data_IF_705533760101
#
_entry.id   IF_705533760101
#
_cell.length_a   1.000
_cell.length_b   1.000
_cell.length_c   1.000
_cell.angle_alpha   90.00
_cell.angle_beta   90.00
_cell.angle_gamma   90.00
#
_symmetry.space_group_name_H-M   'P 1'
#
loop_
_entity.id
_entity.type
_entity.pdbx_description
1 polymer ?
#
# COMPACT_ATOMS: atom_id res chain seq x y z
N UNK A 1 -33.28 -12.39 -27.50
CA UNK A 1 -32.07 -13.38 -26.48
C UNK A 1 -31.30 -12.26 -25.17
N UNK A 2 -31.08 -10.71 -25.15
CA UNK A 2 -30.59 -10.32 -24.17
C UNK A 2 -31.78 -10.26 -23.18
N UNK A 3 -32.54 -9.63 -23.19
CA UNK A 3 -34.08 -9.35 -21.67
C UNK A 3 -33.61 -11.46 -20.90
N UNK A 4 -33.51 -12.64 -21.54
CA UNK A 4 -33.48 -13.42 -20.79
C UNK A 4 -31.86 -13.39 -20.09
N UNK A 5 -31.03 -13.00 -20.34
CA UNK A 5 -29.79 -13.03 -19.85
C UNK A 5 -29.71 -12.26 -18.69
N UNK A 6 -30.37 -10.88 -18.74
CA UNK A 6 -30.55 -9.79 -17.55
C UNK A 6 -30.96 -10.58 -16.11
N UNK A 7 -32.36 -11.22 -16.56
CA UNK A 7 -32.94 -12.17 -15.83
C UNK A 7 -32.44 -13.48 -14.67
N UNK A 8 -31.67 -13.95 -16.16
CA UNK A 8 -30.54 -15.18 -15.48
C UNK A 8 -29.25 -14.33 -14.17
N UNK A 9 -28.90 -12.66 -14.97
CA UNK A 9 -28.06 -12.86 -13.45
C UNK A 9 -28.18 -12.30 -12.29
N UNK A 10 -29.70 -11.25 -12.57
CA UNK A 10 -30.36 -10.61 -11.11
C UNK A 10 -30.53 -12.22 -10.61
N UNK A 11 -30.84 -13.63 -11.28
CA UNK A 11 -31.39 -14.46 -9.85
C UNK A 11 -29.88 -15.29 -9.46
N UNK A 12 -28.85 -15.04 -9.41
CA UNK A 12 -27.59 -15.40 -9.36
C UNK A 12 -27.17 -14.19 -8.44
N UNK A 13 -27.52 -13.19 -8.34
CA UNK A 13 -27.00 -12.58 -7.67
C UNK A 13 -27.82 -12.51 -6.07
N UNK A 14 -29.08 -12.29 -6.11
CA UNK A 14 -30.35 -12.66 -5.64
C UNK A 14 -30.08 -13.93 -4.69
N UNK A 15 -29.77 -15.50 -4.98
CA UNK A 15 -29.17 -15.90 -4.57
C UNK A 15 -28.06 -16.01 -4.13
N UNK A 16 -27.31 -15.73 -4.60
CA UNK A 16 -25.72 -15.12 -4.01
C UNK A 16 -26.17 -14.31 -2.77
N UNK A 17 -26.66 -13.37 -2.48
CA UNK A 17 -27.13 -12.67 -1.59
C UNK A 17 -28.00 -13.72 -0.35
N UNK A 18 -29.21 -14.58 -0.76
CA UNK A 18 -29.51 -14.87 0.21
C UNK A 18 -29.01 -16.10 0.89
N UNK A 19 -27.39 -16.70 0.28
CA UNK A 19 -26.68 -17.63 0.88
C UNK A 19 -25.91 -16.64 1.67
N UNK A 20 -25.30 -15.89 1.89
CA UNK A 20 -24.72 -14.63 2.20
C UNK A 20 -25.28 -14.61 3.72
N UNK A 21 -26.83 -13.84 3.90
CA UNK A 21 -27.04 -13.50 4.83
C UNK A 21 -27.83 -15.06 6.00
N UNK A 22 -27.97 -16.33 5.35
CA UNK A 22 -28.07 -17.51 6.02
C UNK A 22 -27.14 -17.90 6.53
N UNK A 23 -25.70 -17.43 6.30
CA UNK A 23 -24.73 -17.89 6.96
C UNK A 23 -24.23 -16.71 8.20
N UNK A 24 -24.63 -15.59 7.45
CA UNK A 24 -24.48 -14.54 8.93
C UNK A 24 -25.46 -14.32 10.50
N UNK A 25 -26.95 -15.77 10.02
CA UNK A 25 -28.11 -15.52 10.58
C UNK A 25 -27.76 -16.54 12.38
N UNK A 26 -27.13 -17.73 11.60
CA UNK A 26 -27.20 -18.79 12.68
C UNK A 26 -26.13 -18.56 14.11
N UNK A 27 -25.45 -18.08 14.49
CA UNK A 27 -24.98 -17.32 15.34
C UNK A 27 -25.94 -16.99 16.72
N UNK A 28 -26.90 -16.65 16.85
CA UNK A 28 -27.45 -16.48 17.82
C UNK A 28 -28.36 -17.13 18.81
N UNK A 29 -28.56 -17.50 19.99
CA UNK A 29 -29.14 -18.52 20.69
C UNK A 29 -29.01 -19.72 20.84
N UNK A 30 -28.14 -20.18 22.38
CA UNK A 30 -28.55 -21.33 22.66
C UNK A 30 -27.33 -21.03 24.08
N UNK A 31 -28.20 -21.08 25.28
CA UNK A 31 -27.60 -22.00 26.72
C UNK A 31 -28.59 -21.49 27.70
N UNK A 32 -29.59 -22.01 28.22
CA UNK A 32 -30.24 -21.96 29.41
C UNK A 32 -29.60 -22.79 30.60
N UNK A 33 -29.91 -21.92 31.24
CA UNK A 33 -30.04 -22.46 33.22
C UNK A 33 -29.48 -23.35 33.30
N UNK A 34 -28.45 -23.75 34.34
CA UNK A 34 -28.37 -24.87 35.54
C UNK A 34 -28.33 -24.28 37.09
N UNK A 35 -28.94 -24.47 37.77
CA UNK A 35 -28.45 -23.94 39.14
C UNK A 35 -27.89 -25.14 40.12
N UNK A 36 -27.42 -24.46 41.05
CA UNK A 36 -27.14 -24.89 42.10
C UNK A 36 -27.23 -23.87 43.62
N UNK A 37 -28.13 -23.85 44.30
CA UNK A 37 -27.63 -23.23 46.39
C UNK A 37 -26.55 -23.78 46.45
N UNK A 38 -25.90 -22.91 47.24
CA UNK A 38 -25.45 -23.57 48.65
C UNK A 38 -25.18 -21.75 49.65
N UNK A 39 -25.76 -22.01 50.69
CA UNK A 39 -25.99 -21.21 52.39
C UNK A 39 -24.56 -20.00 52.35
N UNK A 40 -25.15 -19.04 52.51
CA UNK A 40 -24.76 -17.98 53.52
C UNK A 40 -24.55 -18.20 55.04
N UNK A 41 -24.69 -17.77 55.91
CA UNK A 41 -24.38 -16.41 56.29
C UNK A 41 -24.13 -15.54 57.10
N UNK A 42 -24.13 -13.86 57.36
CA UNK A 42 -24.07 -13.10 58.64
C UNK A 42 -22.43 -12.59 58.58
N UNK A 43 -22.86 -10.97 58.41
CA UNK A 43 -21.63 -9.71 59.34
C UNK A 43 -22.06 -8.56 59.32
N UNK A 44 -22.93 -7.91 59.45
CA UNK A 44 -23.17 -7.02 60.13
C UNK A 44 -22.08 -5.62 59.70
N UNK A 45 -22.09 -4.01 59.19
CA UNK A 45 -23.26 -3.20 59.38
C UNK A 45 -23.10 -2.29 58.41
N UNK A 46 -24.24 -1.30 58.65
CA UNK A 46 -24.49 0.19 58.45
C UNK A 46 -23.67 0.88 57.86
N UNK A 47 -23.70 1.94 56.81
CA UNK A 47 -23.37 3.62 57.06
C UNK A 47 -23.68 3.84 55.63
N UNK A 48 -24.82 4.51 55.29
CA UNK A 48 -25.53 5.72 54.17
C UNK A 48 -24.72 6.87 54.07
N UNK A 49 -24.65 7.40 52.90
CA UNK A 49 -24.08 8.55 52.45
C UNK A 49 -23.60 8.60 50.71
N UNK A 50 -24.79 9.66 50.72
CA UNK A 50 -24.83 9.73 49.11
C UNK A 50 -23.74 10.59 48.50
N UNK A 51 -23.48 10.24 47.14
CA UNK A 51 -22.90 11.51 46.43
C UNK A 51 -22.01 11.44 44.85
N UNK A 52 -22.41 11.51 44.08
CA UNK A 52 -21.71 12.50 43.24
C UNK A 52 -21.18 11.45 42.02
N UNK A 53 -21.38 11.85 40.75
CA UNK A 53 -20.89 11.61 39.78
C UNK A 53 -19.25 11.68 39.40
N UNK A 54 -18.52 10.54 39.29
CA UNK A 54 -17.66 10.25 38.18
C UNK A 54 -17.55 9.13 36.90
N UNK A 55 -18.42 9.60 35.83
CA UNK A 55 -18.10 9.08 34.68
C UNK A 55 -17.49 9.93 33.76
N UNK A 56 -16.33 9.48 32.73
CA UNK A 56 -15.23 10.49 32.16
C UNK A 56 -14.41 10.73 32.47
N UNK A 57 -13.14 10.01 32.74
CA UNK A 57 -11.85 10.77 33.08
C UNK A 57 -11.06 9.44 33.29
N UNK A 58 -11.14 8.07 32.64
CA UNK A 58 -10.51 7.20 32.35
C UNK A 58 -10.10 6.71 30.93
N UNK A 59 -10.25 7.52 29.88
CA UNK A 59 -10.46 7.09 28.59
C UNK A 59 -9.55 7.70 27.92
N UNK A 60 -8.63 9.42 28.09
CA UNK A 60 -8.05 10.20 27.45
C UNK A 60 -6.47 9.90 27.72
N UNK A 61 -6.43 9.11 28.57
CA UNK A 61 -4.57 9.02 29.33
C UNK A 61 -4.24 7.63 28.40
N UNK A 62 -4.98 7.09 27.58
CA UNK A 62 -4.65 6.02 26.59
C UNK A 62 -4.21 6.66 24.63
N UNK A 63 -4.44 7.97 24.40
CA UNK A 63 -4.10 8.26 23.53
C UNK A 63 -3.12 9.29 23.53
N UNK A 64 -2.97 9.73 24.77
CA UNK A 64 -1.13 10.86 25.21
C UNK A 64 -0.50 9.43 25.56
N UNK A 65 -0.46 8.36 25.55
CA UNK A 65 1.27 7.38 25.87
C UNK A 65 1.24 6.54 24.18
N UNK A 66 0.64 6.87 23.53
CA UNK A 66 0.90 6.85 21.93
C UNK A 66 1.65 7.73 21.27
N UNK A 67 1.67 9.06 21.83
CA UNK A 67 2.36 10.46 21.64
C UNK A 67 3.16 10.86 22.28
N UNK A 68 3.55 10.29 23.79
CA UNK A 68 4.22 11.25 24.14
C UNK A 68 5.59 11.35 24.20
N UNK A 69 6.10 12.88 24.02
CA UNK A 69 6.96 13.62 24.25
C UNK A 69 8.17 13.41 24.86
N UNK A 70 9.33 12.37 24.79
CA UNK A 70 10.88 12.23 25.72
C UNK A 70 11.64 13.01 24.62
N UNK A 71 12.27 13.84 25.97
CA UNK A 71 13.33 14.74 25.08
C UNK A 71 14.82 13.62 24.81
N UNK A 72 15.45 14.55 23.52
CA UNK A 72 16.64 13.59 22.46
C UNK A 72 17.62 13.24 23.55
N UNK A 73 17.79 12.27 24.87
CA UNK A 73 18.84 11.49 24.60
C UNK A 73 18.87 9.97 25.15
N UNK A 74 19.84 9.88 24.32
CA UNK A 74 21.04 8.47 24.37
C UNK A 74 21.29 7.59 25.55
N UNK A 75 20.95 6.09 25.19
CA UNK A 75 21.11 4.94 25.75
C UNK A 75 20.45 4.74 26.62
N UNK A 76 20.09 3.01 26.58
CA UNK A 76 20.00 1.80 27.31
C UNK A 76 18.00 1.43 26.94
N UNK A 77 18.29 0.27 26.34
CA UNK A 77 17.27 -0.87 26.07
C UNK A 77 16.83 -1.23 27.48
N UNK A 78 15.36 -0.89 28.15
CA UNK A 78 14.71 -2.25 28.76
C UNK A 78 13.45 -2.18 27.77
N UNK A 79 12.96 -3.00 27.59
CA UNK A 79 11.26 -3.42 27.28
C UNK A 79 10.65 -3.49 28.63
N UNK A 80 9.83 -2.74 27.96
CA UNK A 80 9.05 -2.77 28.79
C UNK A 80 7.08 -2.92 28.24
N UNK A 81 6.89 -4.48 27.97
CA UNK A 81 5.81 -4.74 27.54
C UNK A 81 5.49 -6.30 27.62
N UNK A 82 4.90 -6.73 28.43
CA UNK A 82 4.28 -7.89 28.93
C UNK A 82 4.38 -9.04 28.43
N UNK A 83 4.76 -10.09 27.74
CA UNK A 83 4.22 -11.32 26.62
C UNK A 83 3.24 -12.22 27.71
N UNK A 84 2.26 -11.84 27.28
CA UNK A 84 0.70 -12.64 27.65
C UNK A 84 0.71 -13.79 26.61
N UNK A 85 1.34 -15.06 26.67
CA UNK A 85 1.91 -15.74 25.91
C UNK A 85 0.57 -16.51 25.56
N UNK A 86 -0.63 -16.60 26.37
CA UNK A 86 -2.19 -17.32 25.88
C UNK A 86 -3.14 -16.91 25.05
N UNK A 87 -2.83 -15.45 24.76
CA UNK A 87 -3.58 -15.00 23.65
C UNK A 87 -3.50 -14.93 22.02
N UNK A 88 -2.01 -15.38 21.89
CA UNK A 88 -1.62 -15.79 20.53
C UNK A 88 -1.91 -17.30 20.14
N UNK A 89 -2.39 -18.55 20.94
CA UNK A 89 -2.39 -19.52 20.36
C UNK A 89 -4.04 -19.48 20.25
N UNK A 90 -5.01 -18.75 20.46
CA UNK A 90 -6.19 -19.03 19.68
C UNK A 90 -6.72 -18.30 18.64
N UNK A 91 -5.57 -17.00 18.73
CA UNK A 91 -5.58 -16.12 17.12
C UNK A 91 -4.97 -16.69 16.32
N UNK A 92 -4.19 -17.90 16.57
CA UNK A 92 -3.37 -18.57 14.98
C UNK A 92 -4.55 -19.44 14.78
N UNK A 93 -5.30 -20.27 15.79
CA UNK A 93 -6.40 -20.98 15.36
C UNK A 93 -7.54 -20.51 14.31
N UNK A 94 -8.21 -19.05 14.46
CA UNK A 94 -8.99 -18.42 13.49
C UNK A 94 -8.62 -18.30 12.90
N UNK A 95 -7.56 -17.52 12.50
CA UNK A 95 -6.69 -17.33 11.03
C UNK A 95 -6.45 -18.59 10.18
N UNK A 96 -6.27 -19.83 10.93
CA UNK A 96 -6.27 -20.56 9.75
C UNK A 96 -7.46 -20.89 9.40
N UNK A 97 -8.60 -21.15 10.34
CA UNK A 97 -10.03 -21.56 9.76
C UNK A 97 -10.33 -20.36 8.40
N UNK A 98 -9.82 -18.87 8.79
CA UNK A 98 -10.51 -18.14 7.71
C UNK A 98 -9.34 -18.27 6.75
N UNK A 99 -8.40 -18.46 6.45
CA UNK A 99 -7.50 -18.50 5.32
C UNK A 99 -7.51 -20.05 4.63
N UNK A 100 -8.08 -20.68 5.33
CA UNK A 100 -8.66 -22.05 4.23
C UNK A 100 -9.76 -21.71 3.61
N UNK A 101 -11.29 -21.14 4.53
CA UNK A 101 -12.93 -20.95 3.81
C UNK A 101 -12.09 -19.96 2.85
N UNK A 102 -11.02 -18.57 3.10
CA UNK A 102 -11.17 -17.68 1.33
C UNK A 102 -10.62 -18.42 0.62
N UNK A 103 -9.57 -19.82 0.77
CA UNK A 103 -9.04 -19.97 -0.45
C UNK A 103 -10.07 -21.31 -1.33
N UNK A 104 -10.58 -21.68 -0.48
CA UNK A 104 -12.38 -22.57 -1.22
C UNK A 104 -12.57 -21.75 -1.50
N UNK A 105 -13.43 -20.45 -1.00
CA UNK A 105 -14.28 -19.70 -1.50
C UNK A 105 -13.43 -19.07 -3.66
N UNK A 106 -12.44 -18.61 -3.13
CA UNK A 106 -11.91 -18.63 -4.34
C UNK A 106 -11.73 -19.81 -5.75
N UNK A 107 -11.30 -20.61 -4.98
CA UNK A 107 -10.87 -22.15 -5.93
C UNK A 107 -12.36 -22.50 -6.88
N UNK A 108 -13.85 -22.57 -6.01
CA UNK A 108 -15.27 -22.40 -6.46
C UNK A 108 -15.61 -21.40 -7.23
N UNK A 109 -14.82 -20.14 -7.16
CA UNK A 109 -14.83 -18.87 -8.08
C UNK A 109 -14.21 -19.34 -9.70
N UNK A 110 -13.03 -19.70 -9.19
CA UNK A 110 -12.10 -19.64 -10.55
C UNK A 110 -12.15 -21.02 -11.45
N UNK A 111 -13.11 -22.48 -10.93
CA UNK A 111 -13.52 -23.26 -11.15
C UNK A 111 -14.75 -22.82 -11.62
N UNK A 112 -15.92 -22.04 -11.50
CA UNK A 112 -16.69 -21.76 -11.88
C UNK A 112 -16.54 -20.65 -13.30
N UNK A 113 -15.44 -19.67 -13.27
CA UNK A 113 -14.82 -19.00 -14.40
C UNK A 113 -14.60 -19.87 -15.31
N UNK A 114 -13.71 -21.08 -15.31
CA UNK A 114 -12.95 -21.78 -16.21
C UNK A 114 -14.17 -22.64 -16.71
N UNK A 115 -15.13 -23.29 -16.09
CA UNK A 115 -16.11 -24.03 -16.52
C UNK A 115 -17.20 -22.85 -17.52
N UNK A 116 -17.15 -21.96 -17.54
CA UNK A 116 -18.11 -20.76 -18.25
C UNK A 116 -16.99 -20.39 -18.90
N UNK A 117 -15.80 -20.35 -19.39
CA UNK A 117 -14.70 -20.31 -20.22
C UNK A 117 -15.01 -21.28 -21.42
N UNK A 118 -14.89 -22.47 -20.88
CA UNK A 118 -14.73 -23.81 -21.26
C UNK A 118 -15.78 -23.93 -22.66
N UNK A 119 -17.00 -23.52 -21.75
CA UNK A 119 -18.15 -23.66 -22.30
C UNK A 119 -18.57 -22.44 -23.49
N UNK A 120 -17.62 -21.14 -23.17
CA UNK A 120 -17.47 -20.40 -24.36
C UNK A 120 -17.13 -20.70 -25.50
N UNK A 121 -16.16 -21.66 -25.45
CA UNK A 121 -14.54 -22.17 -26.54
C UNK A 121 -15.35 -23.24 -27.47
N UNK A 122 -16.36 -23.91 -27.02
CA UNK A 122 -17.21 -25.08 -27.71
C UNK A 122 -18.17 -24.43 -28.79
N UNK A 123 -17.58 -23.55 -29.52
CA UNK A 123 -18.34 -23.31 -30.65
C UNK A 123 -18.78 -24.39 -31.72
N UNK A 124 -19.92 -25.00 -32.31
CA UNK A 124 -20.17 -25.89 -33.10
C UNK A 124 -19.10 -25.93 -34.08
N UNK A 125 -18.09 -27.36 -34.54
CA UNK A 125 -17.68 -27.71 -35.98
C UNK A 125 -18.27 -27.20 -36.91
N UNK A 126 -17.73 -26.35 -38.11
CA UNK A 126 -18.17 -26.13 -39.17
C UNK A 126 -17.35 -27.61 -39.25
N UNK A 127 -17.79 -27.65 -40.81
CA UNK A 127 -17.42 -28.80 -41.59
C UNK A 127 -16.11 -28.39 -42.36
N UNK A 128 -14.75 -29.41 -42.26
CA UNK A 128 -13.42 -29.03 -43.16
C UNK A 128 -14.00 -29.19 -44.67
N UNK A 129 -12.89 -28.54 -45.10
CA UNK A 129 -13.03 -27.81 -46.67
C UNK A 129 -11.61 -28.88 -47.21
N UNK A 130 -12.19 -30.04 -48.23
CA UNK A 130 -11.00 -31.07 -48.66
C UNK A 130 -9.93 -30.12 -49.48
N UNK A 131 -8.97 -31.18 -48.96
CA UNK A 131 -7.58 -30.71 -49.29
C UNK A 131 -7.07 -30.55 -50.98
N UNK A 132 -6.57 -29.36 -51.74
CA UNK A 132 -6.26 -29.52 -52.73
C UNK A 132 -4.45 -29.90 -52.63
N UNK A 133 -4.35 -30.70 -53.71
CA UNK A 133 -3.65 -31.53 -54.47
C UNK A 133 -1.74 -31.42 -54.28
N UNK A 134 -1.30 -32.03 -53.88
CA UNK A 134 0.55 -32.23 -54.04
C UNK A 134 0.59 -32.23 -55.31
N UNK A 135 2.02 -31.16 -55.52
CA UNK A 135 2.68 -30.86 -57.06
C UNK A 135 4.00 -31.80 -56.56
N UNK A 136 4.64 -31.78 -57.69
CA UNK A 136 5.65 -33.19 -57.16
C UNK A 136 7.00 -32.52 -57.57
N UNK A 137 8.00 -32.72 -56.98
CA UNK A 137 9.30 -32.42 -56.95
C UNK A 137 9.76 -32.46 -58.67
N UNK A 138 10.71 -31.59 -59.23
CA UNK A 138 11.38 -31.90 -60.33
C UNK A 138 13.12 -32.18 -59.25
N UNK A 139 13.49 -33.31 -59.40
CA UNK A 139 15.03 -33.49 -59.68
C UNK A 139 16.12 -32.60 -60.18
N UNK A 140 17.16 -32.77 -58.70
CA UNK A 140 18.25 -32.65 -58.72
C UNK A 140 19.39 -32.18 -59.74
N UNK A 141 19.96 -31.65 -59.35
CA UNK A 141 21.63 -31.28 -60.03
C UNK A 141 23.17 -30.78 -58.93
N UNK A 142 23.85 -31.81 -58.97
CA UNK A 142 24.58 -30.85 -57.39
C UNK A 142 25.77 -30.59 -58.10
N UNK A 143 26.89 -29.90 -57.02
CA UNK A 143 27.96 -29.61 -57.21
C UNK A 143 28.64 -28.26 -57.84
N UNK A 144 28.92 -27.23 -57.36
CA UNK A 144 30.38 -26.98 -57.28
C UNK A 144 30.77 -26.02 -56.10
N UNK A 145 32.23 -26.17 -55.52
CA UNK A 145 32.74 -25.56 -54.36
C UNK A 145 32.98 -24.30 -54.94
N UNK A 146 33.33 -23.17 -54.52
CA UNK A 146 34.20 -22.09 -54.83
C UNK A 146 33.94 -20.69 -53.36
N UNK A 147 35.40 -20.99 -52.71
CA UNK A 147 35.82 -20.40 -51.52
C UNK A 147 36.14 -18.94 -52.03
N UNK A 148 35.34 -18.09 -52.12
CA UNK A 148 35.44 -16.65 -51.61
C UNK A 148 34.92 -15.67 -50.61
N UNK A 149 36.31 -15.59 -50.43
CA UNK A 149 36.04 -14.43 -49.14
C UNK A 149 35.30 -13.18 -49.16
N UNK A 150 34.66 -12.81 -48.48
CA UNK A 150 33.85 -11.45 -48.51
C UNK A 150 34.21 -11.22 -46.87
N UNK A 151 34.90 -9.97 -47.00
CA UNK A 151 35.00 -8.98 -45.74
C UNK A 151 33.35 -8.96 -44.79
N UNK A 152 33.51 -9.27 -43.43
CA UNK A 152 32.53 -8.73 -43.13
C UNK A 152 32.32 -7.02 -43.11
N UNK A 153 30.84 -7.26 -42.95
CA UNK A 153 29.65 -6.02 -43.98
C UNK A 153 30.13 -5.11 -42.46
N UNK A 154 29.99 -3.42 -43.41
CA UNK A 154 30.37 -2.34 -42.98
C UNK A 154 29.14 -2.47 -41.53
N UNK A 155 29.74 -1.49 -40.55
CA UNK A 155 28.95 -1.48 -39.05
C UNK A 155 27.63 -0.72 -39.69
N UNK A 156 26.68 -0.52 -39.34
CA UNK A 156 25.09 -0.04 -39.61
C UNK A 156 25.52 1.46 -39.21
N UNK A 157 24.68 2.27 -40.02
CA UNK A 157 25.13 4.03 -39.83
C UNK A 157 24.47 4.11 -38.23
N UNK A 158 25.58 4.47 -37.35
CA UNK A 158 24.41 5.18 -35.82
C UNK A 158 23.57 5.74 -36.15
N UNK A 159 22.68 5.38 -35.47
CA UNK A 159 21.19 5.86 -35.64
C UNK A 159 21.16 7.74 -34.85
N UNK A 160 20.42 8.27 -35.60
CA UNK A 160 20.08 9.82 -35.49
C UNK A 160 20.16 10.24 -34.00
N UNK A 161 20.91 11.22 -33.25
CA UNK A 161 20.77 11.50 -32.45
C UNK A 161 19.06 11.36 -31.82
N UNK A 162 18.73 10.96 -30.74
CA UNK A 162 17.12 11.24 -30.14
C UNK A 162 16.95 12.78 -30.20
N UNK A 163 16.03 12.81 -30.70
CA UNK A 163 15.46 14.54 -30.81
C UNK A 163 15.38 15.29 -29.30
N UNK A 164 16.00 16.12 -29.36
CA UNK A 164 15.87 16.71 -27.80
C UNK A 164 14.98 17.07 -27.24
N UNK A 165 14.97 15.80 -25.92
CA UNK A 165 13.84 15.83 -25.20
C UNK A 165 12.98 17.19 -24.80
N UNK A 166 12.11 17.80 -25.23
CA UNK A 166 11.40 18.83 -25.39
C UNK A 166 11.01 18.29 -23.69
N UNK A 167 11.72 18.81 -22.54
CA UNK A 167 11.16 18.63 -21.08
C UNK A 167 9.81 18.77 -20.58
N UNK A 168 8.89 17.76 -20.87
CA UNK A 168 7.67 18.41 -20.44
C UNK A 168 7.69 18.68 -19.08
N UNK A 169 6.60 19.93 -19.67
CA UNK A 169 6.62 20.99 -18.51
C UNK A 169 6.00 20.01 -17.42
N UNK A 170 7.31 20.48 -16.20
CA UNK A 170 6.36 20.57 -14.73
C UNK A 170 5.08 21.08 -14.83
N UNK A 171 4.33 19.61 -13.82
CA UNK A 171 2.67 20.34 -13.64
C UNK A 171 2.69 21.61 -12.41
N UNK A 172 2.07 22.11 -12.74
CA UNK A 172 1.67 23.58 -12.16
C UNK A 172 1.84 23.23 -11.18
N UNK A 173 2.57 23.70 -9.98
CA UNK A 173 2.13 23.31 -8.66
C UNK A 173 2.59 24.88 -8.14
N UNK A 174 1.62 24.68 -6.18
CA UNK A 174 1.95 26.09 -5.26
C UNK A 174 2.83 25.10 -4.37
N UNK A 175 4.07 26.37 -4.12
CA UNK A 175 5.16 25.43 -2.91
C UNK A 175 4.63 26.68 -2.12
N UNK A 176 4.84 26.04 -0.52
CA UNK A 176 4.57 27.00 0.64
C UNK A 176 5.02 26.03 1.54
N UNK A 177 5.33 27.21 2.79
CA UNK A 177 6.17 26.50 4.17
C UNK A 177 5.24 26.92 5.18
N UNK A 178 4.17 25.94 5.51
CA UNK A 178 3.76 25.07 6.49
C UNK A 178 3.93 25.89 8.25
N UNK A 179 3.21 26.65 8.80
CA UNK A 179 3.62 26.58 10.19
C UNK A 179 3.57 25.63 11.26
N UNK A 180 2.01 24.95 11.10
CA UNK A 180 1.62 24.11 11.85
C UNK A 180 2.27 22.87 11.28
N UNK A 181 3.13 22.48 10.37
CA UNK A 181 4.09 21.76 10.09
C UNK A 181 5.77 22.25 10.69
N UNK A 182 6.01 23.03 11.35
CA UNK A 182 7.04 23.65 12.23
C UNK A 182 8.10 24.13 10.75
N UNK A 183 7.45 24.99 9.77
CA UNK A 183 8.05 25.24 8.41
C UNK A 183 8.49 24.41 7.49
N UNK A 184 8.28 23.07 7.61
CA UNK A 184 7.82 22.45 6.31
C UNK A 184 7.48 22.67 5.05
N UNK A 185 8.85 22.45 4.09
CA UNK A 185 7.92 22.93 2.92
C UNK A 185 7.19 21.77 2.36
N UNK A 186 6.04 22.74 1.71
CA UNK A 186 4.85 21.48 1.23
C UNK A 186 4.98 21.68 -0.14
N UNK A 187 4.94 21.01 -1.29
CA UNK A 187 4.40 21.42 -2.67
C UNK A 187 3.17 20.89 -2.76
N UNK A 188 2.37 21.46 -3.46
CA UNK A 188 1.06 20.75 -4.11
C UNK A 188 1.03 20.90 -5.09
N UNK A 189 0.95 20.03 -5.98
CA UNK A 189 0.68 19.61 -7.77
C UNK A 189 -0.58 20.03 -7.70
N UNK A 190 -0.51 20.76 -9.09
CA UNK A 190 -1.72 20.74 -10.10
C UNK A 190 -1.74 19.69 -11.10
N UNK A 191 -2.72 19.94 -11.83
CA UNK A 191 -3.47 18.87 -13.28
C UNK A 191 -2.00 18.93 -14.24
N UNK A 192 -1.72 17.99 -13.98
CA UNK A 192 -0.27 17.24 -14.98
C UNK A 192 -1.03 17.35 -16.83
N UNK A 193 -0.14 17.38 -17.39
CA UNK A 193 -0.26 17.58 -18.89
C UNK A 193 -0.80 15.55 -19.03
N UNK A 194 -0.71 15.15 -18.28
CA UNK A 194 -0.96 13.25 -18.43
C UNK A 194 -2.77 13.71 -18.64
N UNK A 195 -2.89 12.24 -19.52
CA UNK A 195 -4.70 12.18 -18.97
C UNK A 195 -5.10 12.07 -17.80
N UNK A 196 -6.10 12.52 -17.50
CA UNK A 196 -6.65 12.87 -16.24
C UNK A 196 -6.08 14.01 -14.94
N UNK A 197 -4.64 14.19 -15.59
CA UNK A 197 -4.08 15.43 -14.43
C UNK A 197 -3.18 14.54 -13.77
N UNK A 198 -3.02 13.36 -13.44
CA UNK A 198 -2.32 12.65 -12.33
C UNK A 198 -0.77 13.11 -12.64
N UNK A 199 -0.64 13.41 -11.37
CA UNK A 199 1.22 13.77 -11.18
C UNK A 199 1.95 12.41 -11.74
N UNK A 200 3.20 12.58 -12.76
CA UNK A 200 4.24 11.93 -12.83
C UNK A 200 4.56 11.27 -11.76
N UNK A 201 4.80 9.87 -11.55
CA UNK A 201 5.45 9.76 -10.17
C UNK A 201 6.79 10.02 -9.54
N UNK A 202 7.70 10.09 -10.93
CA UNK A 202 8.98 10.17 -10.94
C UNK A 202 9.47 11.51 -12.08
N UNK A 203 10.12 12.37 -11.74
CA UNK A 203 10.10 13.48 -12.60
C UNK A 203 11.53 12.61 -13.26
N UNK A 204 11.90 13.58 -14.85
CA UNK A 204 12.66 12.64 -16.19
C UNK A 204 13.66 13.60 -15.48
N UNK A 205 13.98 14.81 -14.63
CA UNK A 205 15.64 15.76 -14.42
C UNK A 205 15.59 15.73 -12.93
N UNK A 206 14.90 15.44 -12.18
CA UNK A 206 15.19 15.81 -10.95
C UNK A 206 16.27 16.76 -10.20
N UNK A 207 16.42 17.44 -9.12
CA UNK A 207 16.98 18.11 -8.39
C UNK A 207 17.79 17.53 -7.44
N UNK A 208 16.63 16.91 -7.14
CA UNK A 208 16.49 16.12 -5.48
C UNK A 208 15.88 15.07 -5.90
N UNK A 209 16.59 14.40 -4.77
CA UNK A 209 15.85 12.87 -4.51
C UNK A 209 14.27 12.49 -3.51
N UNK A 210 13.30 12.33 -4.53
CA UNK A 210 12.24 12.40 -4.10
C UNK A 210 11.83 11.40 -3.86
N UNK A 211 11.39 10.22 -2.87
CA UNK A 211 10.63 9.16 -2.84
C UNK A 211 9.43 9.04 -2.96
N UNK A 212 8.29 8.42 -3.74
CA UNK A 212 7.28 8.63 -3.89
C UNK A 212 6.56 7.42 -3.79
N UNK A 213 5.43 7.76 -2.45
CA UNK A 213 4.39 6.75 -1.81
C UNK A 213 3.99 6.30 -2.43
N UNK A 214 4.26 4.75 -3.01
CA UNK A 214 2.50 3.65 -2.93
C UNK A 214 1.29 3.79 -2.14
N UNK A 215 0.05 3.80 -2.52
CA UNK A 215 -0.73 3.59 -1.74
C UNK A 215 -0.72 1.70 -2.10
N UNK A 216 -0.39 1.45 -1.30
CA UNK A 216 -0.02 -0.12 -1.43
C UNK A 216 -1.41 -0.60 -1.11
N UNK A 217 -1.77 -1.76 -1.39
CA UNK A 217 -2.62 -3.09 -1.30
C UNK A 217 -2.69 -3.60 0.43
N UNK A 218 -3.46 -4.20 1.21
CA UNK A 218 -3.73 -5.20 2.49
C UNK A 218 -2.59 -6.56 2.14
N UNK A 219 -2.79 -6.44 0.91
CA UNK A 219 -1.88 -7.95 0.62
C UNK A 219 -0.46 -7.95 0.09
N UNK A 220 0.28 -6.46 0.41
CA UNK A 220 1.53 -6.12 0.25
C UNK A 220 2.15 -6.13 -1.01
N UNK A 221 0.95 -6.54 -2.39
CA UNK A 221 1.64 -6.67 -3.38
C UNK A 221 1.82 -5.06 -4.67
N UNK A 222 2.94 -5.49 -5.14
CA UNK A 222 3.13 -3.80 -6.17
C UNK A 222 2.64 -4.60 -7.56
N UNK A 223 1.74 -3.99 -7.91
CA UNK A 223 0.36 -4.39 -8.83
C UNK A 223 -0.82 -3.63 -8.72
N UNK A 224 -1.64 -4.51 -9.88
CA UNK A 224 -3.08 -4.14 -9.85
C UNK A 224 -3.73 -2.79 -10.42
N UNK A 225 -4.37 -1.73 -9.73
CA UNK A 225 -4.73 -0.52 -10.68
C UNK A 225 -4.43 0.69 -9.80
N UNK A 226 -5.02 1.86 -9.73
CA UNK A 226 -4.79 2.76 -9.40
C UNK A 226 -2.82 3.33 -9.34
N UNK A 227 -2.75 3.84 -7.70
CA UNK A 227 -1.37 4.17 -7.94
C UNK A 227 -0.51 3.33 -7.81
N UNK A 228 -0.90 2.05 -7.52
CA UNK A 228 -0.02 1.01 -7.05
C UNK A 228 0.08 0.20 -8.47
N UNK A 229 -1.09 0.05 -9.02
CA UNK A 229 -0.89 -0.15 -10.92
C UNK A 229 -0.17 0.78 -11.57
N UNK A 230 0.34 1.96 -11.18
CA UNK A 230 1.02 3.05 -11.85
C UNK A 230 2.41 2.62 -11.62
N UNK A 231 2.70 2.29 -10.07
CA UNK A 231 4.11 1.86 -9.78
C UNK A 231 4.41 0.71 -10.34
N UNK A 232 3.63 -0.44 -11.17
CA UNK A 232 3.97 -1.56 -11.12
C UNK A 232 4.19 -1.33 -12.87
N UNK A 233 3.59 -0.25 -13.66
CA UNK A 233 3.87 0.29 -14.84
C UNK A 233 5.34 0.73 -15.09
N UNK A 234 5.72 1.63 -13.83
CA UNK A 234 6.62 2.54 -13.90
C UNK A 234 8.06 1.62 -13.97
N UNK A 235 7.78 0.79 -13.21
CA UNK A 235 8.92 -0.21 -12.79
C UNK A 235 9.22 -1.66 -13.91
N UNK A 236 7.80 -1.86 -14.52
CA UNK A 236 7.64 -2.37 -15.53
C UNK A 236 8.60 -2.22 -16.84
N UNK A 237 8.03 -1.17 -17.37
CA UNK A 237 8.56 -0.22 -18.23
C UNK A 237 10.01 -0.18 -18.63
N UNK A 238 10.51 0.34 -16.96
CA UNK A 238 11.94 0.54 -17.11
C UNK A 238 12.95 -0.86 -17.03
N UNK A 239 12.13 -1.77 -16.67
CA UNK A 239 12.72 -3.30 -16.97
C UNK A 239 12.97 -3.64 -18.05
N UNK A 240 11.42 -3.36 -18.91
CA UNK A 240 11.79 -3.64 -20.86
C UNK A 240 12.82 -3.27 -21.13
N UNK A 241 12.85 -1.44 -21.21
CA UNK A 241 14.30 -0.56 -21.45
C UNK A 241 15.15 -1.46 -21.50
N UNK A 242 15.47 -2.24 -20.25
CA UNK A 242 16.72 -2.31 -20.69
C UNK A 242 17.07 -4.29 -20.66
N UNK A 243 16.18 -4.89 -21.31
CA UNK A 243 16.08 -6.40 -21.54
C UNK A 243 15.70 -7.33 -20.64
N UNK A 244 15.46 -6.51 -19.59
CA UNK A 244 14.99 -7.69 -17.88
C UNK A 244 13.32 -8.48 -18.45
N UNK A 245 13.26 -9.07 -18.33
CA UNK A 245 12.23 -10.29 -18.61
C UNK A 245 11.49 -9.98 -17.27
N UNK A 246 10.57 -9.36 -17.22
CA UNK A 246 9.81 -9.27 -15.74
C UNK A 246 8.51 -9.08 -16.25
N UNK A 247 7.45 -9.82 -15.81
CA UNK A 247 6.17 -9.75 -15.93
C UNK A 247 5.60 -9.38 -14.81
N UNK A 248 4.17 -8.54 -15.05
CA UNK A 248 3.32 -7.85 -14.06
C UNK A 248 3.05 -9.30 -13.03
N UNK A 249 2.62 -10.15 -12.85
CA UNK A 249 2.68 -11.45 -12.40
C UNK A 249 4.03 -11.70 -11.06
N UNK A 250 5.23 -11.80 -11.88
CA UNK A 250 6.22 -11.64 -11.36
C UNK A 250 6.26 -10.66 -10.30
N UNK A 251 6.43 -9.31 -10.71
CA UNK A 251 6.58 -8.46 -10.05
C UNK A 251 5.65 -8.31 -9.05
N UNK A 252 4.37 -8.70 -8.84
CA UNK A 252 3.25 -8.42 -8.18
C UNK A 252 4.03 -9.94 -6.74
N UNK A 253 3.77 -11.03 -7.15
CA UNK A 253 4.63 -12.11 -6.56
C UNK A 253 5.83 -11.90 -5.17
N UNK A 254 6.72 -11.28 -6.19
CA UNK A 254 8.42 -10.78 -5.94
C UNK A 254 7.77 -9.80 -4.71
N UNK A 255 7.48 -8.60 -5.27
CA UNK A 255 7.38 -7.53 -4.23
C UNK A 255 6.67 -8.21 -2.97
N UNK A 256 5.43 -8.73 -3.36
CA UNK A 256 4.99 -9.36 -2.26
C UNK A 256 5.28 -10.19 -1.02
N UNK A 257 6.71 -11.12 -1.63
CA UNK A 257 7.35 -12.02 -0.54
C UNK A 257 8.15 -11.27 0.09
N UNK A 258 8.86 -10.51 -0.74
CA UNK A 258 9.66 -9.33 0.12
C UNK A 258 9.17 -8.13 1.67
N UNK A 259 8.06 -7.59 0.71
CA UNK A 259 7.13 -7.17 1.87
C UNK A 259 6.42 -7.68 3.10
N UNK A 260 6.12 -9.11 2.79
CA UNK A 260 5.84 -9.82 3.80
C UNK A 260 6.86 -10.26 4.71
N UNK A 261 8.09 -10.70 4.37
CA UNK A 261 9.23 -10.98 4.92
C UNK A 261 9.65 -9.92 5.82
N UNK A 262 9.53 -8.43 5.35
CA UNK A 262 9.96 -7.09 6.44
C UNK A 262 8.90 -6.79 7.08
N UNK A 263 7.55 -7.45 6.26
CA UNK A 263 6.60 -6.86 7.81
C UNK A 263 7.02 -7.98 8.87
N UNK A 264 7.16 -9.44 8.63
CA UNK A 264 7.48 -10.35 9.62
C UNK A 264 8.57 -9.74 10.71
N UNK A 265 9.41 -9.32 10.19
CA UNK A 265 10.60 -8.67 10.67
C UNK A 265 10.11 -7.51 11.85
N UNK A 266 9.67 -6.02 10.91
CA UNK A 266 9.16 -4.92 11.52
C UNK A 266 8.61 -5.80 12.57
N UNK A 267 7.28 -6.09 12.59
CA UNK A 267 6.33 -6.56 13.97
C UNK A 267 7.19 -7.59 15.08
N UNK A 268 8.36 -8.17 15.03
CA UNK A 268 9.57 -7.82 16.25
C UNK A 268 10.00 -7.22 17.25
N UNK A 269 9.72 -5.96 15.62
CA UNK A 269 10.67 -4.82 16.87
C UNK A 269 10.38 -3.69 16.36
N UNK A 270 8.95 -3.51 16.95
CA UNK A 270 7.87 -2.12 16.03
C UNK A 270 8.60 -0.35 16.84
N UNK A 271 8.28 0.06 15.92
CA UNK A 271 9.37 1.57 16.01
C UNK A 271 10.50 1.92 15.70
N UNK A 272 11.35 0.41 15.00
CA UNK A 272 12.34 0.25 14.23
C UNK A 272 12.73 0.04 13.10
N UNK A 273 13.26 0.36 12.37
CA UNK A 273 13.63 0.53 10.63
C UNK A 273 14.57 -1.04 10.70
N UNK A 274 13.45 -2.29 10.11
CA UNK A 274 14.15 -3.48 9.79
C UNK A 274 14.79 -3.29 8.30
N UNK A 275 15.72 -4.17 8.05
CA UNK A 275 16.51 -4.27 6.61
C UNK A 275 16.03 -5.31 6.00
N UNK A 276 16.11 -6.20 4.95
CA UNK A 276 16.56 -7.35 4.56
C UNK A 276 17.78 -6.65 2.76
N UNK A 277 18.49 -7.48 2.60
CA UNK A 277 19.45 -7.43 1.72
C UNK A 277 18.70 -8.12 0.91
N UNK A 278 17.82 -7.39 -0.76
CA UNK A 278 17.53 -7.94 -1.53
C UNK A 278 18.44 -8.01 -2.45
N UNK A 279 19.85 -7.06 -2.76
CA UNK A 279 20.16 -7.33 -4.20
C UNK A 279 20.72 -8.32 -4.98
N UNK A 280 20.95 -9.39 -4.09
CA UNK A 280 21.71 -10.77 -4.86
C UNK A 280 20.31 -11.32 -5.31
N UNK A 281 18.88 -11.32 -5.52
CA UNK A 281 17.84 -12.23 -5.84
C UNK A 281 17.14 -11.43 -6.52
N UNK A 282 16.98 -10.17 -5.97
CA UNK A 282 15.78 -9.44 -6.67
C UNK A 282 15.76 -8.79 -8.29
N UNK A 283 15.25 -9.13 -8.87
CA UNK A 283 15.27 -8.60 -10.14
C UNK A 283 14.68 -6.94 -10.22
N UNK A 284 14.24 -6.13 -9.05
CA UNK A 284 14.02 -4.99 -8.66
C UNK A 284 14.79 -3.86 -7.79
N UNK A 285 15.04 -4.61 -6.73
CA UNK A 285 14.77 -4.51 -5.66
C UNK A 285 16.84 -4.27 -4.94
N UNK A 286 17.26 -3.42 -5.15
CA UNK A 286 19.19 -3.03 -4.05
C UNK A 286 19.20 -3.58 -2.82
N UNK A 287 17.88 -2.47 -2.31
CA UNK A 287 17.62 -2.63 -0.85
C UNK A 287 16.44 -2.69 -0.39
N UNK A 288 15.95 -3.11 0.86
CA UNK A 288 14.85 -2.82 1.04
C UNK A 288 14.59 -2.80 2.55
N UNK A 289 13.94 -1.98 3.21
CA UNK A 289 13.37 -1.85 4.80
C UNK A 289 12.28 -2.03 5.03
N UNK A 290 11.70 -1.96 6.43
CA UNK A 290 10.55 -2.10 7.02
C UNK A 290 10.09 -1.72 8.05
N UNK A 291 9.09 -1.15 8.22
CA UNK A 291 9.20 0.17 9.96
C UNK A 291 7.65 -0.06 9.98
N UNK A 292 7.06 -0.24 11.19
CA UNK A 292 5.55 -0.60 11.62
C UNK A 292 5.59 0.75 12.99
N UNK A 293 4.97 1.55 13.10
CA UNK A 293 4.86 2.20 13.91
C UNK A 293 4.51 1.95 15.62
N UNK A 294 3.76 1.16 15.31
CA UNK A 294 3.00 -0.49 16.42
C UNK A 294 2.93 -1.56 15.35
N UNK A 295 2.61 -2.80 16.43
CA UNK A 295 1.93 -3.51 15.62
C UNK A 295 0.64 -3.84 15.19
N UNK A 296 0.40 -3.92 13.85
CA UNK A 296 -0.92 -3.83 13.02
C UNK A 296 -1.70 -4.60 14.04
N UNK A 297 -3.12 -4.32 13.72
CA UNK A 297 -4.20 -5.13 14.88
C UNK A 297 -4.09 -5.14 16.00
N UNK A 298 -3.11 -4.64 16.68
CA UNK A 298 -2.93 -4.33 18.28
C UNK A 298 -3.88 -3.44 18.77
N UNK A 299 -3.97 -2.57 18.34
CA UNK A 299 -4.52 -1.12 19.08
C UNK A 299 -5.76 -0.90 18.05
N UNK A 300 -6.36 -0.98 16.86
CA UNK A 300 -7.29 -1.31 15.94
C UNK A 300 -7.83 -2.65 15.60
N UNK A 301 -8.77 -3.10 15.23
CA UNK A 301 -9.63 -4.28 14.93
C UNK A 301 -9.28 -4.23 13.51
N UNK A 302 -8.51 -5.12 12.88
CA UNK A 302 -7.93 -5.36 11.37
C UNK A 302 -9.36 -5.90 10.96
N UNK A 303 -10.30 -6.39 11.12
CA UNK A 303 -11.71 -6.05 10.51
C UNK A 303 -12.16 -5.13 9.90
N UNK A 304 -12.06 -4.48 10.58
CA UNK A 304 -12.57 -2.62 10.67
C UNK A 304 -11.61 -2.21 9.36
N UNK A 305 -10.49 -1.72 10.01
CA UNK A 305 -9.34 -0.63 9.11
C UNK A 305 -8.80 -2.03 8.06
N UNK A 306 -8.87 -3.03 7.75
CA UNK A 306 -7.80 -4.04 7.14
C UNK A 306 -7.14 -4.19 7.66
N UNK A 307 -6.34 -5.31 7.12
CA UNK A 307 -5.07 -6.13 7.35
C UNK A 307 -4.01 -5.13 7.21
N UNK A 308 -2.78 -5.41 7.95
CA UNK A 308 -1.26 -4.47 7.52
C UNK A 308 -1.57 -2.79 8.11
N UNK A 309 -2.20 -3.00 8.42
CA UNK A 309 -2.52 -0.97 8.05
C UNK A 309 -1.20 -0.42 8.94
N UNK A 310 -0.57 0.54 8.10
CA UNK A 310 0.24 1.45 8.83
C UNK A 310 1.93 0.97 8.65
N UNK A 311 1.98 -0.15 8.19
CA UNK A 311 3.29 -0.70 8.03
C UNK A 311 3.70 0.04 6.59
N UNK A 312 4.93 0.59 6.79
CA UNK A 312 5.83 0.81 5.78
C UNK A 312 7.02 0.53 5.43
N UNK A 313 7.23 0.33 4.03
CA UNK A 313 8.53 -0.13 3.57
C UNK A 313 9.39 0.95 2.35
N UNK A 314 10.64 1.03 2.62
CA UNK A 314 11.22 1.54 1.55
C UNK A 314 12.31 1.02 0.73
N UNK A 315 12.57 0.97 -0.34
CA UNK A 315 12.76 0.37 -1.49
C UNK A 315 14.22 0.98 -1.90
N UNK A 316 15.30 0.79 -2.29
CA UNK A 316 16.16 1.21 -2.91
C UNK A 316 16.33 0.28 -4.03
N UNK A 317 15.65 1.30 -5.90
CA UNK A 317 15.73 0.32 -7.05
C UNK A 317 17.20 0.08 -7.55
N UNK A 318 16.79 -1.30 -7.91
CA UNK A 318 18.30 -1.56 -8.86
C UNK A 318 18.09 0.04 -10.12
N UNK A 319 19.50 -0.04 -10.67
CA UNK A 319 19.78 0.73 -11.83
C UNK A 319 18.93 0.44 -12.83
N UNK A 320 18.44 -0.99 -13.69
CA UNK A 320 17.84 -1.12 -14.33
C UNK A 320 16.58 -0.60 -14.17
N UNK A 321 15.88 -0.31 -13.51
CA UNK A 321 14.15 -0.56 -13.22
C UNK A 321 14.19 1.00 -12.46
N UNK A 322 15.26 1.57 -12.20
CA UNK A 322 14.91 3.34 -11.75
C UNK A 322 14.56 4.01 -13.12
N UNK A 323 13.32 4.94 -12.41
CA UNK A 323 12.56 5.87 -13.76
C UNK A 323 13.76 7.03 -14.14
N UNK A 324 13.84 7.28 -15.13
CA UNK A 324 14.62 7.34 -16.53
C UNK A 324 16.22 7.67 -16.28
N UNK A 325 16.46 6.36 -15.76
CA UNK A 325 18.06 5.98 -15.21
C UNK A 325 18.66 6.98 -14.03
N UNK A 326 17.95 7.80 -13.60
CA UNK A 326 18.07 9.15 -12.80
C UNK A 326 18.36 8.47 -11.55
N UNK A 327 19.33 8.71 -10.40
CA UNK A 327 19.98 8.09 -9.21
C UNK A 327 18.86 8.90 -8.25
N UNK A 328 18.40 10.02 -8.75
CA UNK A 328 17.17 10.57 -7.71
C UNK A 328 16.28 9.85 -7.86
N UNK A 329 15.76 9.16 -8.37
CA UNK A 329 14.32 8.42 -8.27
C UNK A 329 14.70 7.04 -8.36
N UNK A 330 15.98 6.67 -7.43
CA UNK A 330 16.21 5.33 -7.30
C UNK A 330 15.70 4.68 -5.73
N UNK A 331 14.29 5.35 -4.92
CA UNK A 331 14.01 5.76 -4.06
C UNK A 331 12.41 5.58 -3.82
N UNK A 332 11.79 4.29 -4.05
CA UNK A 332 10.42 4.11 -3.64
C UNK A 332 9.98 3.94 -2.20
N UNK A 333 8.34 4.31 -1.40
CA UNK A 333 8.10 4.01 -0.36
C UNK A 333 7.09 3.22 -0.80
N UNK A 334 6.22 2.41 0.21
CA UNK A 334 4.52 1.65 0.11
C UNK A 334 4.69 1.48 1.57
N UNK A 335 3.15 1.99 1.40
CA UNK A 335 2.53 2.02 3.07
C UNK A 335 1.10 1.54 2.82
N UNK A 336 0.24 0.99 3.44
CA UNK A 336 -0.92 0.58 3.82
C UNK A 336 -1.96 1.53 4.46
N UNK A 337 -2.43 2.08 3.86
CA UNK A 337 -3.83 2.98 4.50
C UNK A 337 -5.04 2.17 5.07
N UNK A 338 -5.54 2.65 6.84
CA UNK A 338 -6.71 1.97 6.87
C UNK A 338 -8.03 2.38 6.03
N UNK A 339 -8.88 1.39 5.94
CA UNK A 339 -10.28 1.54 5.21
C UNK A 339 -11.06 2.65 5.75
N UNK A 340 -11.58 3.69 4.63
CA UNK A 340 -12.28 4.60 5.22
C UNK A 340 -13.77 4.04 5.54
N UNK A 341 -14.08 2.80 5.74
CA UNK A 341 -15.28 2.02 6.34
C UNK A 341 -14.67 1.79 7.65
N UNK A 342 -13.93 2.25 8.31
CA UNK A 342 -13.52 1.86 9.70
C UNK A 342 -14.33 2.94 10.68
N UNK A 343 -14.85 2.87 12.20
CA UNK A 343 -15.40 4.22 12.31
C UNK A 343 -14.38 5.07 12.58
N UNK A 344 -14.67 6.55 12.81
CA UNK A 344 -13.86 7.71 12.70
C UNK A 344 -12.64 7.57 13.98
N UNK A 345 -12.34 6.99 15.42
CA UNK A 345 -12.37 7.39 16.07
C UNK A 345 -11.07 6.25 16.02
N UNK A 346 -11.37 4.90 15.32
CA UNK A 346 -10.39 4.02 14.82
C UNK A 346 -9.98 4.40 13.71
N UNK A 347 -10.19 5.13 12.27
CA UNK A 347 -9.63 5.36 11.46
C UNK A 347 -8.60 6.58 11.99
N UNK A 348 -8.78 7.54 12.43
CA UNK A 348 -8.46 8.30 12.56
C UNK A 348 -6.89 8.15 13.75
N UNK A 349 -6.83 6.91 14.52
CA UNK A 349 -5.82 6.22 15.17
C UNK A 349 -5.00 6.08 13.73
N UNK A 350 -5.72 5.11 13.39
CA UNK A 350 -5.04 4.54 12.54
C UNK A 350 -4.43 5.07 11.51
N UNK A 351 -4.92 5.95 10.94
CA UNK A 351 -4.67 7.12 9.78
C UNK A 351 -3.37 7.75 10.44
N UNK A 352 -3.39 8.93 11.74
CA UNK A 352 -1.96 8.85 11.81
C UNK A 352 -0.75 8.12 12.23
N UNK A 353 -1.21 7.41 12.84
CA UNK A 353 -0.35 5.72 12.65
C UNK A 353 0.30 5.69 11.29
N UNK A 354 -0.35 5.49 10.27
CA UNK A 354 0.15 5.34 8.87
C UNK A 354 1.16 6.53 8.52
N UNK A 355 0.91 7.59 8.83
CA UNK A 355 1.57 9.03 8.53
C UNK A 355 2.68 8.56 9.24
N UNK A 356 3.01 8.57 10.96
CA UNK A 356 3.58 8.27 11.54
C UNK A 356 4.97 6.67 11.01
N UNK A 357 4.14 6.34 10.84
CA UNK A 357 4.66 5.27 9.59
C UNK A 357 5.75 5.94 8.63
N UNK A 358 4.89 6.34 7.43
CA UNK A 358 5.79 6.97 6.51
C UNK A 358 6.83 7.93 6.94
N UNK A 359 6.60 9.20 7.33
CA UNK A 359 7.47 9.70 7.76
C UNK A 359 8.93 9.05 8.76
N UNK A 360 8.24 8.22 10.20
CA UNK A 360 9.38 7.71 10.51
C UNK A 360 10.01 6.64 9.64
N UNK A 361 9.91 5.93 8.58
CA UNK A 361 10.39 5.14 7.91
C UNK A 361 11.63 6.09 6.89
N UNK A 362 11.27 7.35 6.71
CA UNK A 362 12.09 7.90 5.35
C UNK A 362 12.99 8.58 6.58
N UNK A 363 12.67 9.15 7.72
CA UNK A 363 13.81 9.70 8.96
C UNK A 363 14.51 8.68 9.20
N UNK A 364 14.55 7.22 9.50
CA UNK A 364 15.13 6.24 10.14
C UNK A 364 16.15 5.91 9.19
N UNK A 365 15.48 6.01 7.85
CA UNK A 365 16.38 5.53 6.45
C UNK A 365 17.57 6.35 6.08
N UNK A 366 16.90 7.63 6.46
CA UNK A 366 18.26 8.84 6.27
C UNK A 366 19.47 8.89 7.16
N UNK A 367 19.16 8.29 8.47
CA UNK A 367 20.05 7.45 9.59
C UNK A 367 20.97 6.45 9.15
N UNK A 368 20.26 5.60 8.30
CA UNK A 368 21.20 4.11 7.84
C UNK A 368 22.54 4.59 6.72
N UNK A 369 23.29 3.70 6.80
CA UNK A 369 24.65 3.88 5.84
C UNK A 369 24.28 3.89 4.28
N UNK A 370 23.13 3.35 4.15
CA UNK A 370 22.37 3.30 2.27
C UNK A 370 21.76 5.02 2.42
N UNK A 371 20.56 4.99 3.66
CA UNK A 371 20.29 6.97 3.45
C UNK A 371 21.28 7.90 3.26
N UNK A 372 22.87 7.87 4.11
CA UNK A 372 23.31 8.46 3.65
C UNK A 372 24.35 8.83 2.49
N UNK A 373 24.08 7.86 2.15
CA UNK A 373 24.66 7.49 0.55
C UNK A 373 23.38 7.81 -0.94
N UNK A 374 22.05 7.88 -0.12
CA UNK A 374 21.07 7.83 -1.45
C UNK A 374 20.25 8.86 -0.35
N UNK A 375 20.18 9.57 -0.24
CA UNK A 375 19.44 10.67 1.13
C UNK A 375 17.73 10.84 1.00
N UNK A 376 16.73 10.50 1.30
CA UNK A 376 15.31 10.99 1.01
C UNK A 376 15.60 12.83 1.17
N UNK A 377 15.43 13.77 0.03
CA UNK A 377 15.19 14.92 0.59
C UNK A 377 13.65 15.53 -0.04
N UNK A 378 12.87 14.68 -0.41
CA UNK A 378 11.75 14.83 -0.63
C UNK A 378 10.49 13.58 -0.59
N UNK A 379 9.24 13.71 0.28
CA UNK A 379 8.37 12.37 -0.22
C UNK A 379 7.16 13.09 -1.34
N UNK A 380 6.88 12.50 -2.10
CA UNK A 380 5.75 12.55 -2.85
C UNK A 380 4.44 11.61 -2.56
N UNK A 381 3.57 11.69 -2.08
CA UNK A 381 2.53 11.43 -1.26
C UNK A 381 1.64 11.28 -2.15
N UNK A 382 0.65 10.56 -2.38
CA UNK A 382 -0.97 10.37 -2.38
C UNK A 382 -1.77 10.87 -1.08
N UNK A 383 -3.42 11.59 -1.29
CA UNK A 383 -4.06 11.54 0.10
C UNK A 383 -4.28 9.75 0.11
N UNK A 384 -3.40 9.32 0.72
CA UNK A 384 -3.64 8.11 1.59
C UNK A 384 -4.88 7.56 1.89
N UNK A 385 -5.53 6.62 1.32
CA UNK A 385 -6.63 6.17 1.57
C UNK A 385 -7.47 6.68 1.06
N UNK A 386 -7.58 7.72 -0.14
CA UNK A 386 -8.37 8.31 -0.71
C UNK A 386 -9.35 7.93 -2.20
N UNK A 387 -8.23 6.60 -2.34
CA UNK A 387 -8.70 5.60 -3.87
C UNK A 387 -9.48 4.85 -3.66
N UNK A 388 -9.60 3.81 -3.71
CA UNK A 388 -10.84 2.34 -3.31
C UNK A 388 -10.80 1.93 -1.87
N UNK A 389 -9.62 2.33 -1.33
CA UNK A 389 -9.76 2.32 0.52
C UNK A 389 -10.29 3.11 1.08
N UNK A 390 -10.92 4.53 0.71
CA UNK A 390 -11.93 4.88 1.37
C UNK A 390 -13.09 4.49 1.47
N UNK A 391 -13.88 3.63 0.32
CA UNK A 391 -15.23 3.37 0.68
C UNK A 391 -16.05 4.65 0.58
N UNK A 392 -17.03 4.64 1.70
CA UNK A 392 -17.74 5.90 1.34
C UNK A 392 -17.75 6.70 2.22
N UNK A 393 -16.86 6.66 3.06
CA UNK A 393 -15.73 8.03 3.76
C UNK A 393 -15.36 9.28 2.70
N UNK A 394 -16.10 10.35 3.26
CA UNK A 394 -15.56 11.71 2.70
C UNK A 394 -13.96 12.04 2.41
N UNK A 395 -13.83 12.34 1.20
CA UNK A 395 -12.26 13.02 1.41
C UNK A 395 -12.24 14.09 2.16
N UNK A 396 -12.69 15.04 2.48
CA UNK A 396 -12.82 15.76 4.15
C UNK A 396 -12.39 15.14 5.02
N UNK A 397 -13.00 14.05 5.40
CA UNK A 397 -12.18 13.84 6.72
C UNK A 397 -10.78 12.91 6.51
N UNK A 398 -10.51 12.64 5.47
CA UNK A 398 -9.42 11.77 4.77
C UNK A 398 -8.13 13.17 5.03
N UNK A 399 -8.77 14.09 4.51
CA UNK A 399 -8.07 15.23 4.41
C UNK A 399 -7.39 16.05 5.80
N UNK A 400 -7.91 16.00 6.74
CA UNK A 400 -8.32 16.23 8.10
C UNK A 400 -6.96 15.40 8.82
N UNK A 401 -7.57 13.76 8.40
CA UNK A 401 -6.86 13.00 9.75
C UNK A 401 -5.65 12.72 8.79
N UNK A 402 -5.11 13.28 7.51
CA UNK A 402 -4.02 13.71 7.16
C UNK A 402 -2.91 14.70 7.43
N UNK A 403 -3.92 15.94 7.35
CA UNK A 403 -3.00 16.98 8.16
C UNK A 403 -2.54 16.83 9.32
N UNK A 404 -3.69 16.51 10.58
CA UNK A 404 -3.04 16.41 11.76
C UNK A 404 -2.33 15.20 11.84
N UNK A 405 -2.52 13.91 11.53
CA UNK A 405 -1.57 12.93 11.45
C UNK A 405 -0.25 13.12 10.48
N UNK A 406 0.28 14.07 9.87
CA UNK A 406 1.04 14.70 9.59
C UNK A 406 1.92 15.55 10.25
N UNK A 407 0.75 16.78 10.97
CA UNK A 407 1.90 17.91 12.18
C UNK A 407 2.30 16.54 12.89
N UNK A 408 1.62 15.98 13.97
CA UNK A 408 2.26 14.86 14.72
C UNK A 408 3.32 14.11 14.33
N UNK A 409 3.46 13.75 12.99
CA UNK A 409 4.50 12.90 13.04
C UNK A 409 5.84 13.90 12.27
N UNK A 410 5.72 15.16 11.67
CA UNK A 410 6.34 16.08 11.48
C UNK A 410 7.22 16.58 12.67
N UNK A 411 6.60 16.59 14.09
CA UNK A 411 7.13 17.22 15.78
C UNK A 411 7.91 15.91 16.35
N UNK A 412 7.36 14.92 15.97
CA UNK A 412 7.94 13.40 16.33
C UNK A 412 9.03 13.02 15.85
N UNK A 413 9.72 13.46 14.65
CA UNK A 413 10.77 12.94 13.77
C UNK A 413 11.77 13.76 13.44
N UNK A 414 10.80 15.48 13.40
CA UNK A 414 11.75 16.56 12.48
C UNK A 414 11.99 16.29 11.15
N UNK A 415 11.89 15.62 10.26
CA UNK A 415 12.36 15.03 9.20
C UNK A 415 13.27 16.78 8.52
N UNK A 416 14.47 16.43 7.55
CA UNK A 416 14.32 17.12 6.45
C UNK A 416 14.25 17.33 5.39
N UNK A 417 13.50 16.73 4.86
CA UNK A 417 12.53 16.41 3.70
C UNK A 417 11.47 17.45 3.37
N UNK A 418 11.29 17.60 2.13
CA UNK A 418 9.92 18.23 2.02
C UNK A 418 8.95 17.68 1.47
N UNK A 419 7.88 17.73 1.80
CA UNK A 419 6.42 16.78 1.55
C UNK A 419 5.59 17.57 0.34
N UNK A 420 5.59 16.70 -0.88
CA UNK A 420 4.89 17.14 -2.27
C UNK A 420 3.72 16.00 -2.44
N UNK A 421 2.30 16.60 -2.18
CA UNK A 421 0.98 15.88 -2.72
C UNK A 421 0.92 15.92 -4.36
N UNK A 422 0.59 15.20 -4.06
CA UNK A 422 -0.38 14.69 -5.75
C UNK A 422 -1.43 15.15 -5.96
N UNK A 423 -1.05 15.81 -7.48
CA UNK A 423 -2.71 16.09 -7.93
C UNK A 423 -3.72 15.13 -7.38
N UNK A 424 -5.21 15.97 -6.52
CA UNK A 424 -6.53 15.53 -7.22
C UNK A 424 -7.25 16.32 -7.04
N UNK A 425 -8.53 15.75 -8.13
CA UNK A 425 -9.41 17.07 -8.12
C UNK A 425 -10.43 17.57 -7.07
N UNK A 426 -10.27 16.31 -6.25
CA UNK A 426 -11.17 17.26 -4.83
C UNK A 426 -10.53 18.17 -3.84
N UNK A 427 -8.71 18.27 -3.92
CA UNK A 427 -8.00 19.10 -3.05
C UNK A 427 -8.03 18.69 -1.87
N UNK A 428 -8.56 17.78 -1.41
CA UNK A 428 -8.69 17.64 0.09
C UNK A 428 -7.62 17.50 0.81
N UNK A 429 -6.18 17.13 0.87
CA UNK A 429 -5.02 17.01 0.94
C UNK A 429 -4.65 18.59 1.10
N UNK A 430 -4.91 19.46 0.25
CA UNK A 430 -4.46 20.48 0.77
C UNK A 430 -5.73 21.68 1.29
N UNK A 431 -6.75 20.89 1.42
CA UNK A 431 -8.10 21.62 2.62
C UNK A 431 -7.88 21.45 3.73
N UNK A 432 -7.00 20.56 3.98
CA UNK A 432 -6.87 19.88 5.39
C UNK A 432 -6.03 20.42 6.24
N UNK A 433 -4.38 20.26 5.24
CA UNK A 433 -3.83 21.83 5.95
C UNK A 433 -3.89 22.81 6.16
N UNK A 434 -4.83 23.21 4.85
CA UNK A 434 -5.36 25.15 5.07
C UNK A 434 -5.85 24.89 6.28
N UNK A 435 -7.36 24.35 6.72
CA UNK A 435 -7.49 23.91 8.03
C UNK A 435 -6.68 24.33 8.97
N UNK A 436 -5.89 23.24 9.20
CA UNK A 436 -4.94 22.91 10.23
C UNK A 436 -4.14 24.14 10.72
N UNK A 437 -3.67 24.78 9.09
CA UNK A 437 -2.44 26.13 9.24
C UNK A 437 -3.87 27.01 10.02
N UNK A 438 -4.97 27.55 9.78
CA UNK A 438 -5.73 28.56 10.06
C UNK A 438 -5.30 28.24 11.59
N UNK A 439 -6.50 26.90 12.14
CA UNK A 439 -6.00 26.76 13.34
C UNK A 439 -5.12 26.89 14.40
N UNK A 440 -3.57 26.77 13.71
CA UNK A 440 -2.68 26.90 14.34
C UNK A 440 -1.97 28.39 14.45
N UNK A 441 -2.36 29.25 13.41
CA UNK A 441 -2.41 30.69 13.28
C UNK A 441 -3.05 31.04 14.41
N UNK A 442 -4.33 30.83 14.22
CA UNK A 442 -5.31 31.62 15.52
C UNK A 442 -4.78 30.98 16.66
N UNK A 443 -4.54 30.06 17.21
CA UNK A 443 -3.75 29.51 18.29
C UNK A 443 -2.30 30.46 18.87
N UNK A 444 -1.79 30.77 18.15
CA UNK A 444 -0.40 31.86 18.25
C UNK A 444 -1.35 33.65 18.63
N UNK A 445 -2.35 33.70 18.69
CA UNK A 445 -2.95 34.96 18.87
C UNK A 445 -3.67 35.33 19.61
N UNK A 446 -4.34 33.91 20.32
CA UNK A 446 -4.81 33.67 21.99
C UNK A 446 -3.14 33.60 22.73
#
# INVERSE_FOLDING_TARGET
MWRIWRCRLSFLFATGCLLGALTAGLGSQMSDSVGRNVQAPAGVADASQEAGDVVEERTERTEEQAFALGPPRRHSSESLFPRNASVTARRRRNRRIALIATAVGVAVILAAVYVLRRRRAQRPQDPEPPAPRSVEDPEVLPEEDEASSSLPPPPPPSPPPPPPVEDPLSPESQTVDLSCLSGTTVRFFGPSHHFGGFTPLYDPAPDKRVATVDAGANALFIGGGGLNGQFAKTLLEEAEKHGIRLTPEELSQHSQRIQQSLLRRAVKSPGKLVELDTGVASPVFARSFGFVPVVPGLMWEESEVGPNVGVTFVHILKPEVTPYGNLNNNVMMYTVAPSGAAPDKTYSLAYKTTIAGVIGAAAAYNDTPAGQQYPVQGLRLPLLGGGIFRRNRSLESIGRANAEGTSLAITRYGPNFELQYMYDPSNAALHGLQEAESTYLASMLD
#
